data_IF_856958858807
#
_entry.id   IF_856958858807
#
_cell.length_a   1.000
_cell.length_b   1.000
_cell.length_c   1.000
_cell.angle_alpha   90.00
_cell.angle_beta   90.00
_cell.angle_gamma   90.00
#
_symmetry.space_group_name_H-M   'P 1'
#
loop_
_entity.id
_entity.type
_entity.pdbx_description
1 polymer ?
#
# COMPACT_ATOMS: atom_id res chain seq x y z
N UNK A 1 16.31 41.04 -46.68
CA UNK A 1 14.90 41.44 -45.58
C UNK A 1 13.70 40.37 -45.92
N UNK A 2 13.19 39.07 -45.56
CA UNK A 2 13.00 38.36 -44.30
C UNK A 2 13.15 36.74 -44.65
N UNK A 3 13.53 36.31 -43.64
CA UNK A 3 13.40 35.04 -42.82
C UNK A 3 12.94 33.64 -43.61
N UNK A 4 13.95 32.70 -43.30
CA UNK A 4 13.26 31.25 -43.19
C UNK A 4 13.05 31.38 -41.51
N UNK A 5 11.84 29.64 -41.49
CA UNK A 5 12.35 28.79 -41.38
C UNK A 5 11.42 27.57 -41.40
N UNK A 6 12.11 26.80 -41.58
CA UNK A 6 11.95 24.97 -41.94
C UNK A 6 10.87 24.52 -41.13
N UNK A 7 9.70 24.04 -41.64
CA UNK A 7 8.91 23.23 -41.35
C UNK A 7 9.30 21.91 -40.03
N UNK A 8 9.00 21.51 -39.14
CA UNK A 8 9.42 20.47 -38.38
C UNK A 8 9.09 18.87 -38.72
N UNK A 9 9.39 18.02 -38.78
CA UNK A 9 9.59 16.64 -39.01
C UNK A 9 8.45 16.38 -37.88
N UNK A 10 7.39 15.34 -38.26
CA UNK A 10 6.50 14.99 -37.35
C UNK A 10 6.98 13.71 -36.84
N UNK A 11 6.95 13.66 -35.33
CA UNK A 11 7.66 12.21 -35.50
C UNK A 11 6.36 11.24 -34.66
N UNK A 12 6.58 10.10 -35.31
CA UNK A 12 5.57 9.08 -35.09
C UNK A 12 4.46 8.67 -33.34
N UNK A 13 3.26 8.74 -33.91
CA UNK A 13 2.38 8.60 -33.25
C UNK A 13 2.96 6.89 -32.46
N UNK A 14 3.99 6.70 -31.53
CA UNK A 14 3.77 5.59 -30.31
C UNK A 14 2.55 5.22 -29.49
N UNK A 15 1.75 5.15 -30.83
CA UNK A 15 0.47 4.42 -30.10
C UNK A 15 0.77 2.98 -28.61
N UNK A 16 0.70 3.78 -27.26
CA UNK A 16 1.72 2.61 -26.62
C UNK A 16 -0.11 1.93 -26.02
N UNK A 17 0.24 1.08 -26.86
CA UNK A 17 -0.88 -0.26 -26.30
C UNK A 17 -0.25 -0.64 -24.49
N UNK A 18 -1.37 0.14 -23.64
CA UNK A 18 -1.87 0.12 -22.08
C UNK A 18 -2.24 -1.18 -22.66
N UNK A 19 -1.50 -2.47 -22.01
CA UNK A 19 -1.95 -3.62 -21.68
C UNK A 19 -2.88 -3.68 -20.63
N UNK A 20 -4.09 -3.61 -20.84
CA UNK A 20 -5.00 -3.54 -19.70
C UNK A 20 -4.81 -4.83 -18.70
N UNK A 21 -3.75 -4.34 -17.86
CA UNK A 21 -3.79 -5.25 -16.85
C UNK A 21 -4.98 -5.50 -15.84
N UNK A 22 -5.89 -6.19 -15.96
CA UNK A 22 -6.98 -6.30 -14.95
C UNK A 22 -6.37 -5.91 -13.31
N UNK A 23 -6.28 -4.88 -13.32
CA UNK A 23 -5.85 -4.91 -11.90
C UNK A 23 -6.93 -5.13 -11.17
N UNK A 24 -6.88 -6.35 -9.98
CA UNK A 24 -7.76 -6.63 -9.14
C UNK A 24 -7.57 -5.76 -8.44
N UNK A 25 -9.23 -4.92 -8.47
CA UNK A 25 -9.40 -3.51 -7.49
C UNK A 25 -9.34 -4.27 -5.79
N UNK A 26 -8.48 -3.73 -5.37
CA UNK A 26 -8.60 -3.75 -4.01
C UNK A 26 -10.70 -3.51 -3.60
N UNK A 27 -11.02 -2.60 -4.05
CA UNK A 27 -12.59 -2.57 -4.13
C UNK A 27 -13.67 -3.19 -4.43
N UNK A 28 -13.53 -4.44 -5.24
CA UNK A 28 -13.59 -5.74 -5.25
C UNK A 28 -13.49 -6.82 -4.03
N UNK A 29 -12.52 -6.76 -3.33
CA UNK A 29 -12.04 -7.86 -2.68
C UNK A 29 -12.44 -7.78 -1.48
N UNK A 30 -13.00 -8.26 -0.63
CA UNK A 30 -13.54 -8.12 1.14
C UNK A 30 -12.25 -8.70 1.94
N UNK A 31 -11.17 -7.45 2.19
CA UNK A 31 -9.89 -7.12 3.44
C UNK A 31 -10.12 -7.92 4.64
N UNK A 32 -11.57 -7.25 5.15
CA UNK A 32 -12.09 -7.36 6.54
C UNK A 32 -12.15 -8.47 6.85
N UNK A 33 -11.24 -8.69 8.05
CA UNK A 33 -10.75 -9.73 9.00
C UNK A 33 -9.60 -9.37 9.51
N UNK A 34 -9.28 -10.65 10.24
CA UNK A 34 -7.61 -10.92 10.57
C UNK A 34 -6.45 -11.24 9.40
N UNK A 35 -5.66 -10.69 9.83
CA UNK A 35 -3.88 -11.18 9.14
C UNK A 35 -2.93 -11.20 10.04
N UNK A 36 -1.88 -11.98 9.27
CA UNK A 36 -0.96 -12.28 9.73
C UNK A 36 0.17 -11.28 8.93
N UNK A 37 0.87 -11.03 9.45
CA UNK A 37 2.01 -10.19 9.43
C UNK A 37 3.07 -10.43 9.25
N UNK A 38 4.35 -10.50 8.55
CA UNK A 38 5.49 -10.34 9.02
C UNK A 38 6.77 -9.81 9.18
N UNK A 39 6.57 -9.30 10.19
CA UNK A 39 7.56 -7.89 10.10
C UNK A 39 9.01 -8.25 10.38
N UNK A 40 9.97 -7.94 9.82
CA UNK A 40 11.39 -8.34 9.83
C UNK A 40 11.88 -7.80 10.82
N UNK A 41 12.45 -8.64 11.74
CA UNK A 41 13.21 -8.21 12.91
C UNK A 41 11.91 -8.14 14.21
N UNK A 42 11.15 -8.72 14.00
CA UNK A 42 9.81 -8.83 14.99
C UNK A 42 9.16 -10.34 14.72
N UNK A 43 8.65 -10.73 15.70
CA UNK A 43 7.62 -11.75 15.56
C UNK A 43 6.51 -11.83 14.48
N UNK A 44 5.77 -13.26 14.13
CA UNK A 44 4.36 -12.88 13.26
C UNK A 44 3.39 -11.53 13.94
N UNK A 45 2.82 -10.63 13.74
CA UNK A 45 2.03 -9.81 14.25
C UNK A 45 0.46 -10.00 13.50
N UNK A 46 -0.25 -10.12 14.04
CA UNK A 46 -1.98 -9.98 13.96
C UNK A 46 -2.13 -8.44 13.65
N UNK A 47 -2.84 -8.71 12.75
CA UNK A 47 -3.57 -7.13 12.66
C UNK A 47 -5.08 -7.62 11.97
N UNK A 48 -5.87 -6.22 12.68
CA UNK A 48 -7.23 -6.08 11.82
C UNK A 48 -7.46 -5.70 10.91
N UNK A 49 -8.30 -5.94 10.15
CA UNK A 49 -8.48 -4.38 8.45
C UNK A 49 -10.16 -4.45 8.76
N UNK A 50 -10.15 -3.75 8.41
CA UNK A 50 -11.97 -2.51 8.74
C UNK A 50 -11.95 -1.72 7.45
N UNK A 51 -13.41 -1.51 7.24
CA UNK A 51 -13.84 -0.66 6.37
C UNK A 51 -14.07 0.89 7.54
N UNK A 52 -13.49 1.97 7.64
CA UNK A 52 -13.27 3.02 8.03
C UNK A 52 -14.25 4.00 6.93
N UNK A 53 -14.81 4.83 7.44
CA UNK A 53 -14.61 5.91 6.25
C UNK A 53 -14.50 5.71 4.95
N UNK A 54 -14.80 4.73 4.47
CA UNK A 54 -14.18 4.31 2.81
C UNK A 54 -13.36 4.14 2.65
N UNK A 55 -12.13 3.56 3.71
CA UNK A 55 -10.91 3.09 3.75
C UNK A 55 -10.78 1.70 4.40
N UNK A 56 -9.85 1.54 3.67
CA UNK A 56 -9.19 -0.18 4.65
C UNK A 56 -8.35 0.53 5.43
N UNK A 57 -8.62 0.27 6.50
CA UNK A 57 -7.65 0.65 8.34
C UNK A 57 -7.35 -0.78 8.65
N UNK A 58 -5.57 -0.98 8.78
CA UNK A 58 -5.35 -2.41 9.26
C UNK A 58 -4.55 -1.54 11.19
N UNK A 59 -5.29 -2.30 12.15
CA UNK A 59 -5.21 -1.71 13.57
C UNK A 59 -4.18 -3.40 13.64
N UNK A 60 -3.35 -3.10 14.50
CA UNK A 60 -2.29 -4.11 15.28
C UNK A 60 -3.29 -4.65 16.54
N UNK A 61 -3.20 -6.24 16.22
CA UNK A 61 -3.87 -6.92 17.47
C UNK A 61 -2.81 -7.21 18.31
N UNK A 62 -1.60 -7.73 18.05
CA UNK A 62 -0.84 -8.27 18.77
C UNK A 62 0.83 -7.27 18.98
N UNK A 63 0.77 -6.41 18.13
CA UNK A 63 2.05 -5.41 18.67
C UNK A 63 3.23 -5.70 18.64
N UNK A 64 4.15 -4.47 18.46
CA UNK A 64 5.85 -4.53 18.77
C UNK A 64 5.88 -3.39 19.69
N UNK A 65 7.26 -3.20 19.67
CA UNK A 65 8.01 -1.89 20.17
C UNK A 65 7.72 -0.88 19.79
N UNK A 66 7.63 -0.30 18.70
CA UNK A 66 7.61 0.13 17.57
C UNK A 66 6.17 0.69 17.14
N UNK A 67 5.30 -0.53 16.70
CA UNK A 67 3.78 -0.02 17.25
C UNK A 67 3.02 -0.74 17.67
N UNK A 68 2.43 -0.42 19.35
CA UNK A 68 1.94 -1.43 19.69
C UNK A 68 0.37 -1.56 19.39
N UNK A 69 -0.11 -3.08 20.01
CA UNK A 69 -1.57 -3.32 20.26
C UNK A 69 -2.28 -2.31 20.24
N UNK A 70 -3.58 -1.72 19.08
CA UNK A 70 -4.15 -1.08 19.09
C UNK A 70 -3.92 0.21 18.62
N UNK A 71 -2.66 0.49 17.87
CA UNK A 71 -2.62 1.36 16.73
C UNK A 71 -2.53 0.89 15.14
N UNK A 72 -3.25 1.59 14.59
CA UNK A 72 -3.07 1.86 13.33
C UNK A 72 -1.54 1.05 12.86
N UNK A 73 -1.27 0.20 11.69
CA UNK A 73 0.03 0.10 11.03
C UNK A 73 -0.30 0.65 9.69
N UNK A 74 -1.48 0.47 9.16
CA UNK A 74 -1.93 1.10 7.75
C UNK A 74 -3.02 1.90 7.49
N UNK A 75 -3.03 2.63 6.71
CA UNK A 75 -4.54 2.83 5.78
C UNK A 75 -4.84 3.08 4.47
N UNK A 76 -5.09 2.80 3.59
CA UNK A 76 -5.56 2.85 2.77
C UNK A 76 -6.59 3.55 1.59
N UNK A 77 -7.08 4.04 0.68
CA UNK A 77 -7.93 3.91 -0.22
C UNK A 77 -8.14 2.86 -1.12
N UNK A 78 -9.12 1.92 -1.08
CA UNK A 78 -9.66 0.79 -1.89
C UNK A 78 -9.58 1.27 -3.52
N UNK A 79 -9.64 2.19 -3.67
CA UNK A 79 -9.95 2.58 -5.32
C UNK A 79 -8.18 2.70 -5.79
N UNK A 80 -7.75 3.38 -5.57
CA UNK A 80 -6.26 3.61 -5.52
C UNK A 80 -4.72 2.48 -4.81
N UNK A 81 -5.33 1.97 -4.07
CA UNK A 81 -4.19 1.49 -3.15
C UNK A 81 -3.39 2.32 -2.33
N UNK A 82 -3.50 3.98 -2.75
CA UNK A 82 -2.66 4.62 -1.91
C UNK A 82 -3.24 4.60 -0.99
N UNK A 83 -2.04 4.97 0.17
CA UNK A 83 -2.08 5.66 1.20
C UNK A 83 -0.91 5.84 2.43
N UNK A 84 -0.95 5.35 3.41
CA UNK A 84 0.05 5.98 4.35
C UNK A 84 0.12 4.42 5.67
N UNK A 85 1.80 4.07 6.18
CA UNK A 85 2.00 3.49 6.86
C UNK A 85 2.15 4.26 8.43
N UNK A 86 2.44 3.42 8.85
CA UNK A 86 2.53 4.16 10.77
C UNK A 86 3.95 3.57 10.72
N UNK A 87 4.93 4.60 11.08
CA UNK A 87 5.86 3.83 11.99
C UNK A 87 6.83 4.28 13.13
N UNK A 88 7.46 4.37 13.98
CA UNK A 88 7.70 4.82 15.39
C UNK A 88 9.21 4.59 15.45
N UNK A 89 10.20 5.12 16.28
CA UNK A 89 11.10 4.53 17.23
C UNK A 89 10.52 3.37 18.43
N UNK A 90 11.64 3.09 18.70
CA UNK A 90 11.53 1.74 19.91
C UNK A 90 10.49 3.00 21.23
N UNK A 91 9.72 2.04 21.76
CA UNK A 91 8.71 2.83 22.68
C UNK A 91 7.92 3.36 22.28
N UNK A 92 7.11 3.64 21.20
CA UNK A 92 6.58 3.93 20.31
C UNK A 92 6.89 5.31 20.74
N UNK A 93 7.71 6.08 20.12
CA UNK A 93 8.54 7.59 20.07
C UNK A 93 8.33 8.46 18.56
N UNK A 94 8.17 9.13 19.02
CA UNK A 94 7.98 9.40 17.54
C UNK A 94 7.04 9.04 16.30
N UNK A 95 5.89 8.69 16.51
CA UNK A 95 4.67 7.84 15.73
C UNK A 95 4.70 9.06 14.64
N UNK A 96 4.70 8.27 13.40
CA UNK A 96 4.85 9.68 12.39
C UNK A 96 4.16 8.57 10.96
N UNK A 97 3.19 8.88 9.99
CA UNK A 97 2.42 8.12 9.14
C UNK A 97 3.51 8.44 7.92
N UNK A 98 3.73 7.64 7.28
CA UNK A 98 4.79 8.22 5.84
C UNK A 98 3.88 6.96 4.50
N UNK A 99 4.12 8.01 3.42
CA UNK A 99 3.34 7.34 1.97
C UNK A 99 3.40 6.24 2.31
N UNK A 100 2.95 4.99 1.44
CA UNK A 100 2.67 3.24 0.67
C UNK A 100 1.56 3.49 -0.11
N UNK A 101 2.01 2.56 -0.29
CA UNK A 101 0.80 1.21 -0.63
C UNK A 101 0.41 0.13 -0.61
N UNK A 102 -1.04 0.01 -1.19
CA UNK A 102 -1.19 -1.74 -0.44
C UNK A 102 -1.37 -2.51 -2.47
N UNK A 103 -0.58 -3.62 -2.54
CA UNK A 103 -0.62 -4.15 -3.44
C UNK A 103 -1.49 -5.82 -3.16
N UNK A 104 -2.11 -6.24 -4.10
CA UNK A 104 -2.87 -7.70 -3.71
C UNK A 104 -2.40 -8.59 -4.78
N UNK A 105 -1.97 -9.60 -4.07
CA UNK A 105 -1.12 -10.59 -4.68
C UNK A 105 -2.03 -12.00 -4.89
N UNK A 106 -2.83 -11.86 -3.97
CA UNK A 106 -4.32 -12.95 -4.08
C UNK A 106 -5.69 -12.42 -2.90
N UNK A 107 -6.88 -13.33 -3.09
CA UNK A 107 -7.16 -13.08 -2.30
C UNK A 107 -6.72 -13.67 -0.57
N UNK A 108 -6.25 -13.71 -0.58
CA UNK A 108 -5.23 -14.39 1.02
C UNK A 108 -4.05 -14.18 1.06
N UNK A 109 -3.39 -13.20 0.02
CA UNK A 109 -2.25 -12.64 0.19
C UNK A 109 -2.24 -11.27 -0.17
N UNK A 110 -1.84 -10.30 0.67
CA UNK A 110 -1.97 -8.94 0.55
C UNK A 110 0.18 -7.95 1.15
N UNK A 111 0.43 -7.26 0.57
CA UNK A 111 1.46 -6.63 0.58
C UNK A 111 1.28 -5.12 0.74
N UNK A 112 2.25 -4.50 2.25
CA UNK A 112 2.09 -2.89 2.16
C UNK A 112 3.40 -2.67 2.35
N UNK A 113 3.51 -1.63 1.43
CA UNK A 113 5.00 -0.92 0.71
C UNK A 113 4.85 0.49 1.46
N UNK A 114 5.94 0.70 2.92
CA UNK A 114 6.05 1.32 2.96
C UNK A 114 7.21 2.43 2.73
N UNK A 115 7.13 3.35 1.47
CA UNK A 115 7.79 4.09 0.61
C UNK A 115 9.26 4.38 1.06
N UNK A 116 10.05 3.62 0.28
CA UNK A 116 11.60 3.60 0.74
C UNK A 116 11.91 3.27 2.00
N UNK A 117 10.76 2.59 2.88
CA UNK A 117 11.41 2.03 4.25
C UNK A 117 11.32 0.26 4.38
N UNK A 118 10.42 0.34 3.38
CA UNK A 118 10.46 -1.61 3.17
C UNK A 118 8.79 -2.10 3.01
N UNK A 119 8.57 -3.26 2.94
CA UNK A 119 7.77 -4.00 3.44
C UNK A 119 6.95 -4.69 3.95
N UNK A 120 5.62 -5.53 4.00
CA UNK A 120 5.21 -6.65 5.20
C UNK A 120 4.05 -6.86 4.14
N UNK A 121 4.37 -8.40 3.85
CA UNK A 121 3.05 -9.30 3.61
C UNK A 121 2.60 -9.68 4.83
N UNK A 122 1.10 -10.02 4.27
CA UNK A 122 0.25 -10.18 4.93
C UNK A 122 -0.66 -11.68 4.91
N UNK A 123 -1.10 -12.23 5.27
CA UNK A 123 -1.63 -13.80 4.70
C UNK A 123 -3.10 -13.97 5.44
N UNK A 124 -3.61 -14.40 5.09
CA UNK A 124 -4.76 -15.27 6.08
C UNK A 124 -3.88 -16.79 6.42
N UNK A 125 -5.07 -16.97 8.05
CA UNK A 125 -4.99 -18.44 8.28
C UNK A 125 -5.68 -19.30 7.59
N UNK A 126 -5.01 -20.39 6.90
CA UNK A 126 -5.61 -20.92 6.01
C UNK A 126 -6.40 -22.29 6.84
#
# INVERSE_FOLDING_TARGET
MQFLPSSPICPPLLLRLFSSVKQNSLSSVPLAGEWIGNYRGHFEEVIRIESIQGKWVATKITGDDNVPAGEITWRVDPHTGLGEGQIAGEGYTQPLFVPGHLELLSPDRIVFHWQKLGKVEYRRDD
#
